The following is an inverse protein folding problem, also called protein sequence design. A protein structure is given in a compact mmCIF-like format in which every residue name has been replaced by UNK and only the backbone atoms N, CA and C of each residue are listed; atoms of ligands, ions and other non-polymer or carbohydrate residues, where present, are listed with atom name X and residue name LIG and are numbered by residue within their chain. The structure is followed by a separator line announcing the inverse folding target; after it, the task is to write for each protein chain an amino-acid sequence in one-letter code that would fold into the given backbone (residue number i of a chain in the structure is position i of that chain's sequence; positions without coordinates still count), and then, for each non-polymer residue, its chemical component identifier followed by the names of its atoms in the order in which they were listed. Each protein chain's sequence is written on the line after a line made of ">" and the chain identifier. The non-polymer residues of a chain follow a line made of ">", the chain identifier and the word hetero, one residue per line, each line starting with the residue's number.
data_IF_489288146284
#
_entry.id   IF_489288146284
#
_cell.length_a   1.000
_cell.length_b   1.000
_cell.length_c   1.000
_cell.angle_alpha   90.00
_cell.angle_beta   90.00
_cell.angle_gamma   90.00
#
_symmetry.space_group_name_H-M   'P 1'
#
loop_
_entity.id
_entity.type
_entity.pdbx_description
1 polymer ?
#
# COMPACT_ATOMS: atom_id res chain seq x y z
N UNK A 1 18.33 -6.20 51.18
CA UNK A 1 19.29 -6.17 49.81
C UNK A 1 17.95 -6.57 48.71
N UNK A 2 17.23 -5.18 48.40
CA UNK A 2 15.66 -5.91 47.53
C UNK A 2 16.37 -5.30 46.06
N UNK A 3 16.82 -6.17 44.97
CA UNK A 3 16.96 -5.61 43.89
C UNK A 3 16.08 -4.62 43.20
N UNK A 4 16.08 -3.49 42.69
CA UNK A 4 15.26 -3.03 41.77
C UNK A 4 14.66 -3.63 40.60
N UNK A 5 13.37 -4.01 40.91
CA UNK A 5 12.61 -4.78 39.68
C UNK A 5 12.54 -3.89 38.36
N UNK A 6 13.65 -3.95 37.55
CA UNK A 6 14.03 -3.57 36.20
C UNK A 6 12.83 -3.45 35.38
N UNK A 7 12.60 -3.13 34.41
CA UNK A 7 11.34 -2.97 33.36
C UNK A 7 11.51 -4.22 32.30
N UNK A 8 10.39 -5.43 32.44
CA UNK A 8 10.81 -6.48 31.95
C UNK A 8 11.00 -6.56 30.64
N UNK A 9 12.51 -7.13 30.15
CA UNK A 9 12.82 -6.84 29.35
C UNK A 9 12.08 -7.55 27.71
N UNK A 10 12.05 -6.82 26.77
CA UNK A 10 11.00 -7.43 25.32
C UNK A 10 11.51 -8.56 25.32
N UNK A 11 10.42 -9.56 25.65
CA UNK A 11 10.56 -11.19 25.37
C UNK A 11 10.26 -11.41 23.90
N UNK A 12 10.66 -12.40 23.10
CA UNK A 12 10.21 -13.01 22.03
C UNK A 12 8.97 -13.41 22.71
N UNK A 13 8.05 -13.91 23.28
CA UNK A 13 6.72 -14.61 23.46
C UNK A 13 5.78 -13.15 23.28
N UNK A 14 6.51 -12.10 24.05
CA UNK A 14 5.35 -10.91 24.40
C UNK A 14 5.26 -9.80 22.94
N UNK A 15 6.49 -10.27 22.27
CA UNK A 15 6.37 -10.20 20.76
C UNK A 15 5.86 -10.49 19.72
N UNK A 16 5.78 -12.15 19.81
CA UNK A 16 4.77 -12.82 19.30
C UNK A 16 3.26 -12.55 19.47
N UNK A 17 3.10 -12.33 20.36
CA UNK A 17 1.81 -12.51 20.93
C UNK A 17 1.08 -10.91 20.25
N UNK A 18 1.66 -9.80 20.19
CA UNK A 18 1.50 -8.71 19.84
C UNK A 18 1.77 -9.28 18.56
N UNK A 19 2.41 -9.62 17.74
CA UNK A 19 2.81 -9.15 16.51
C UNK A 19 1.86 -10.32 15.60
N UNK A 20 1.82 -11.31 15.66
CA UNK A 20 1.18 -12.42 15.19
C UNK A 20 -0.49 -11.81 14.43
N UNK A 21 -1.24 -11.32 15.20
CA UNK A 21 -2.64 -10.70 14.73
C UNK A 21 -2.53 -9.41 13.37
N UNK A 22 -1.20 -8.95 13.93
CA UNK A 22 -0.95 -8.01 12.58
C UNK A 22 -0.37 -8.55 11.62
N UNK A 23 0.55 -9.33 11.25
CA UNK A 23 1.20 -10.33 10.12
C UNK A 23 -0.45 -10.97 9.93
N UNK A 24 -1.23 -11.51 10.82
CA UNK A 24 -2.35 -12.49 10.01
C UNK A 24 -3.37 -11.11 9.37
N UNK A 25 -3.77 -10.75 9.60
CA UNK A 25 -4.52 -9.08 9.69
C UNK A 25 -3.54 -8.87 8.04
N UNK A 26 -2.51 -8.34 8.05
CA UNK A 26 -1.91 -8.01 7.18
C UNK A 26 -1.83 -8.69 5.57
N UNK A 27 -1.69 -10.16 5.51
CA UNK A 27 -1.93 -11.04 4.50
C UNK A 27 -2.91 -11.29 4.34
N UNK A 28 -4.02 -11.41 4.97
CA UNK A 28 -5.86 -10.84 4.54
C UNK A 28 -6.02 -9.74 4.02
N UNK A 29 -5.41 -9.00 4.37
CA UNK A 29 -5.57 -7.85 3.63
C UNK A 29 -4.69 -7.54 2.52
N UNK A 30 -3.81 -8.08 1.73
CA UNK A 30 -2.97 -7.94 0.71
C UNK A 30 -3.27 -9.35 -0.58
N UNK A 31 -4.22 -10.03 0.17
CA UNK A 31 -4.30 -11.15 -0.81
C UNK A 31 -5.27 -10.92 -2.14
N UNK A 32 -6.09 -9.63 -2.28
CA UNK A 32 -5.87 -8.86 -3.01
C UNK A 32 -5.62 -8.73 -4.47
N UNK A 33 -4.17 -8.80 -4.47
CA UNK A 33 -3.18 -8.39 -5.56
C UNK A 33 -2.94 -9.41 -6.46
N UNK A 34 -3.07 -10.85 -5.22
CA UNK A 34 -2.93 -12.46 -5.81
C UNK A 34 -4.12 -12.84 -6.51
N UNK A 35 -5.17 -12.65 -5.61
CA UNK A 35 -6.41 -13.29 -6.39
C UNK A 35 -6.67 -12.77 -7.47
N UNK A 36 -6.59 -10.95 -7.63
CA UNK A 36 -6.72 -10.91 -9.18
C UNK A 36 -6.05 -10.98 -10.17
N UNK A 37 -4.09 -11.29 -10.16
CA UNK A 37 -3.56 -11.41 -11.01
C UNK A 37 -3.79 -13.21 -11.19
N UNK A 38 -4.37 -13.79 -10.05
CA UNK A 38 -4.48 -15.53 -10.69
C UNK A 38 -5.69 -15.69 -11.57
N UNK A 39 -6.73 -14.53 -11.14
CA UNK A 39 -8.28 -14.76 -12.37
C UNK A 39 -7.44 -13.97 -13.46
N UNK A 40 -6.78 -13.20 -13.79
CA UNK A 40 -6.38 -12.43 -14.88
C UNK A 40 -5.20 -13.48 -16.14
N UNK A 41 -4.33 -14.36 -15.40
CA UNK A 41 -3.62 -14.95 -15.35
C UNK A 41 -4.16 -16.34 -16.02
N UNK A 42 -5.57 -16.80 -16.43
CA UNK A 42 -6.26 -17.73 -16.76
C UNK A 42 -7.16 -16.94 -17.88
N UNK A 43 -7.10 -16.35 -18.38
CA UNK A 43 -7.61 -15.28 -19.69
C UNK A 43 -7.33 -16.04 -20.79
N UNK A 44 -7.69 -15.71 -22.24
CA UNK A 44 -7.56 -16.23 -22.91
C UNK A 44 -5.92 -15.86 -23.45
N UNK A 45 -6.06 -14.77 -23.20
CA UNK A 45 -4.58 -13.85 -23.59
C UNK A 45 -3.56 -13.39 -22.57
N UNK A 46 -2.98 -13.48 -21.27
CA UNK A 46 -2.72 -13.62 -20.07
C UNK A 46 -1.86 -12.36 -20.30
N UNK A 47 -1.36 -12.29 -20.71
CA UNK A 47 -0.05 -11.76 -20.96
C UNK A 47 -0.39 -10.19 -21.57
N UNK A 48 -1.33 -10.21 -22.39
CA UNK A 48 -2.12 -9.02 -22.78
C UNK A 48 -3.12 -8.79 -21.49
N UNK A 49 -4.17 -9.44 -21.15
CA UNK A 49 -5.21 -8.94 -19.77
C UNK A 49 -3.89 -8.48 -18.84
N UNK A 50 -2.83 -9.30 -18.46
CA UNK A 50 -2.51 -8.60 -16.98
C UNK A 50 -1.13 -7.79 -17.34
N UNK A 51 -0.89 -7.44 -18.16
CA UNK A 51 -0.37 -6.04 -19.60
C UNK A 51 -1.07 -4.96 -18.91
N UNK A 52 -2.58 -4.89 -19.34
CA UNK A 52 -3.94 -3.89 -19.45
C UNK A 52 -3.95 -3.41 -18.28
N UNK A 53 -4.11 -4.93 -17.16
CA UNK A 53 -4.80 -4.62 -16.16
C UNK A 53 -3.85 -3.88 -15.11
N UNK A 54 -2.33 -4.00 -15.34
CA UNK A 54 -1.57 -3.42 -14.57
C UNK A 54 -1.65 -2.27 -14.77
N UNK A 55 -0.93 -1.53 -15.86
CA UNK A 55 -1.11 -0.40 -16.24
C UNK A 55 -2.38 0.67 -16.37
N UNK A 56 -3.78 -0.37 -16.26
CA UNK A 56 -5.07 0.33 -15.63
C UNK A 56 -4.60 0.59 -14.25
N UNK A 57 -4.80 -0.50 -13.62
CA UNK A 57 -4.27 -0.27 -11.80
C UNK A 57 -3.60 0.44 -11.26
N UNK A 58 -2.34 0.52 -11.99
CA UNK A 58 -1.38 1.67 -11.70
C UNK A 58 -1.54 3.15 -11.60
N UNK A 59 -1.95 3.06 -13.11
CA UNK A 59 -2.85 4.78 -12.84
C UNK A 59 -3.79 5.37 -12.36
N UNK A 60 -4.81 3.99 -12.15
CA UNK A 60 -6.04 4.58 -11.18
C UNK A 60 -5.58 4.87 -9.46
N UNK A 61 -4.69 3.81 -9.15
CA UNK A 61 -3.82 4.14 -8.00
C UNK A 61 -3.34 5.16 -7.35
N UNK A 62 -2.80 5.49 -8.47
CA UNK A 62 -1.91 7.45 -8.72
C UNK A 62 -2.99 8.40 -8.16
N UNK A 63 -4.15 8.06 -8.52
CA UNK A 63 -5.40 9.07 -9.03
C UNK A 63 -6.07 8.77 -7.56
N UNK A 64 -6.52 7.23 -7.46
CA UNK A 64 -7.63 7.37 -6.16
C UNK A 64 -6.11 7.44 -4.53
N UNK A 65 -4.73 7.08 -4.52
CA UNK A 65 -4.16 6.68 -3.73
C UNK A 65 -3.86 8.47 -2.38
N UNK A 66 -4.32 9.97 -2.99
CA UNK A 66 -4.45 10.90 -2.18
C UNK A 66 -5.64 10.51 -1.57
N UNK A 67 -6.77 9.65 -1.35
CA UNK A 67 -8.21 9.63 -0.80
C UNK A 67 -8.16 8.72 0.57
N UNK A 68 -6.36 7.80 0.30
CA UNK A 68 -6.76 6.73 1.31
C UNK A 68 -6.39 7.32 2.20
N UNK A 69 -6.06 8.84 2.71
CA UNK A 69 -5.57 9.90 4.09
C UNK A 69 -6.38 9.81 4.56
N UNK A 70 -7.93 10.05 3.38
CA UNK A 70 -9.07 10.49 4.33
C UNK A 70 -9.58 9.85 5.14
N UNK A 71 -9.46 8.22 6.04
CA UNK A 71 -9.16 7.98 7.29
C UNK A 71 -9.02 8.49 8.22
N UNK A 72 -7.72 8.88 8.19
CA UNK A 72 -6.94 9.15 9.31
C UNK A 72 -7.22 10.74 9.58
N UNK A 73 -7.77 11.54 8.44
CA UNK A 73 -7.54 12.98 8.27
C UNK A 73 -9.42 12.49 9.02
N UNK A 74 -10.32 12.24 8.77
CA UNK A 74 -11.65 12.41 9.45
C UNK A 74 -11.71 11.84 10.69
N UNK A 75 -10.75 10.63 11.06
CA UNK A 75 -10.84 10.21 12.45
C UNK A 75 -10.29 11.24 13.07
N UNK A 76 -9.03 12.15 12.75
CA UNK A 76 -8.38 13.15 13.76
C UNK A 76 -9.47 14.23 13.82
N UNK A 77 -9.89 14.57 12.98
CA UNK A 77 -10.88 15.81 12.83
C UNK A 77 -12.40 15.93 13.59
N UNK A 78 -13.11 14.58 13.49
CA UNK A 78 -13.99 14.17 14.11
C UNK A 78 -13.72 14.20 15.89
N UNK A 79 -12.53 13.62 16.43
CA UNK A 79 -11.61 13.49 17.82
C UNK A 79 -11.57 14.87 18.13
N UNK A 80 -11.38 15.83 17.00
CA UNK A 80 -10.95 16.91 17.39
C UNK A 80 -12.37 17.91 17.43
N UNK A 81 -13.73 17.30 17.56
CA UNK A 81 -15.02 17.86 17.36
C UNK A 81 -15.63 18.24 16.47
N UNK A 82 -15.33 18.36 15.30
CA UNK A 82 -15.59 19.07 13.88
C UNK A 82 -16.86 17.81 13.54
N UNK A 83 -17.93 18.42 12.92
CA UNK A 83 -19.12 18.22 12.31
C UNK A 83 -18.58 17.13 10.98
N UNK A 84 -19.46 16.32 10.87
CA UNK A 84 -19.16 15.08 9.93
C UNK A 84 -19.26 15.22 8.38
N UNK A 85 -20.23 16.02 8.40
CA UNK A 85 -21.30 16.72 6.70
C UNK A 85 -20.17 17.01 6.44
N UNK A 86 -19.52 17.99 6.82
CA UNK A 86 -18.69 18.93 6.14
C UNK A 86 -17.60 18.15 5.04
N UNK A 87 -16.42 17.45 6.29
CA UNK A 87 -15.51 16.08 6.02
C UNK A 87 -15.76 15.27 4.89
N UNK A 88 -17.33 14.99 5.38
CA UNK A 88 -17.28 13.99 3.68
C UNK A 88 -17.87 14.45 2.73
N UNK A 89 -18.26 15.71 2.83
CA UNK A 89 -18.54 16.38 1.44
C UNK A 89 -17.17 16.71 0.51
N UNK A 90 -16.26 17.41 1.28
CA UNK A 90 -14.93 17.48 0.77
C UNK A 90 -14.16 16.32 0.17
N UNK A 91 -14.64 15.45 0.72
CA UNK A 91 -13.52 14.22 0.10
C UNK A 91 -14.85 13.48 -0.97
N UNK A 92 -15.49 13.46 -0.98
CA UNK A 92 -17.02 12.71 -1.95
C UNK A 92 -16.63 14.10 -2.95
N UNK A 93 -16.33 15.22 -2.89
CA UNK A 93 -16.09 15.87 -4.58
C UNK A 93 -14.80 15.64 -4.79
N UNK A 94 -13.68 15.41 -3.55
CA UNK A 94 -12.46 15.08 -4.52
C UNK A 94 -12.36 13.57 -5.06
N UNK A 95 -13.35 12.87 -4.48
CA UNK A 95 -13.18 11.58 -4.83
C UNK A 95 -14.48 11.54 -6.33
N UNK A 96 -14.91 12.48 -6.65
CA UNK A 96 -15.85 12.42 -7.82
C UNK A 96 -14.92 13.39 -9.06
N UNK A 97 -14.26 14.15 -8.39
CA UNK A 97 -13.54 14.86 -9.79
C UNK A 97 -12.41 13.67 -10.24
N UNK A 98 -11.64 12.99 -9.25
CA UNK A 98 -11.02 11.89 -9.55
C UNK A 98 -11.52 10.77 -10.45
N UNK A 99 -12.46 10.56 -9.77
CA UNK A 99 -13.59 9.78 -10.51
C UNK A 99 -14.12 9.48 -11.87
N UNK A 100 -14.37 11.49 -11.59
CA UNK A 100 -14.46 11.87 -13.68
C UNK A 100 -13.41 11.86 -14.42
N UNK A 101 -12.07 12.01 -13.65
CA UNK A 101 -10.67 12.14 -14.55
C UNK A 101 -10.42 10.64 -14.80
N UNK A 102 -10.74 9.88 -13.90
CA UNK A 102 -10.73 8.51 -14.93
C UNK A 102 -10.90 7.99 -15.37
N UNK A 103 -12.64 8.29 -16.03
CA UNK A 103 -13.41 7.97 -16.20
C UNK A 103 -13.00 8.63 -18.00
N UNK A 104 -12.21 10.03 -18.12
CA UNK A 104 -12.16 10.80 -18.72
C UNK A 104 -11.27 9.91 -19.40
N UNK A 105 -9.92 9.38 -19.03
CA UNK A 105 -9.12 8.67 -19.67
C UNK A 105 -9.76 7.54 -20.17
N UNK A 106 -10.47 7.09 -19.36
CA UNK A 106 -11.45 6.02 -20.41
C UNK A 106 -11.61 5.67 -21.61
N UNK A 107 -12.41 6.97 -21.37
CA UNK A 107 -13.89 6.82 -22.46
C UNK A 107 -13.12 8.35 -23.92
N UNK A 108 -12.73 8.99 -23.51
CA UNK A 108 -12.04 9.66 -24.14
C UNK A 108 -11.43 9.81 -25.02
N UNK A 109 -10.63 11.16 -25.56
CA UNK A 109 -9.42 11.24 -26.48
C UNK A 109 -7.96 11.69 -25.45
N UNK A 110 -8.46 12.34 -24.22
CA UNK A 110 -7.54 12.28 -23.09
C UNK A 110 -6.68 10.56 -22.85
N UNK A 111 -7.56 9.56 -23.03
CA UNK A 111 -6.78 8.14 -22.99
C UNK A 111 -5.82 7.98 -24.24
N UNK A 112 -5.40 8.63 -24.92
CA UNK A 112 -4.81 8.03 -25.89
C UNK A 112 -3.80 9.22 -26.21
N UNK A 113 -3.60 10.13 -25.49
CA UNK A 113 -2.57 11.17 -24.65
C UNK A 113 -1.59 10.36 -23.26
N UNK A 114 -2.79 9.93 -22.55
CA UNK A 114 -2.45 9.42 -21.31
C UNK A 114 -1.35 8.19 -21.76
N UNK A 115 -2.59 7.35 -22.27
CA UNK A 115 -1.70 5.80 -22.12
C UNK A 115 -0.93 5.92 -23.46
N UNK A 116 -0.94 6.05 -24.80
CA UNK A 116 -0.52 6.03 -25.83
C UNK A 116 1.21 6.92 -25.76
N UNK A 117 1.21 8.35 -25.19
CA UNK A 117 1.72 9.27 -25.45
C UNK A 117 2.66 9.17 -23.77
N UNK A 118 2.36 9.09 -22.73
CA UNK A 118 2.96 9.57 -21.55
C UNK A 118 3.20 8.17 -21.15
N UNK A 119 2.52 6.76 -20.73
CA UNK A 119 2.42 5.67 -20.12
C UNK A 119 3.23 4.93 -21.24
N UNK A 120 2.82 4.84 -22.64
CA UNK A 120 3.55 4.34 -23.94
C UNK A 120 3.06 3.05 -24.36
N UNK A 121 1.92 2.53 -24.13
CA UNK A 121 1.63 1.74 -24.25
C UNK A 121 0.64 1.84 -25.98
N UNK A 122 0.45 0.88 -26.64
CA UNK A 122 -0.14 0.65 -27.94
C UNK A 122 -0.61 -0.84 -28.17
N UNK A 123 -1.89 -0.92 -28.95
CA UNK A 123 -2.18 -2.19 -29.71
C UNK A 123 -3.24 -3.07 -28.82
N UNK A 124 -3.01 -4.47 -28.10
CA UNK A 124 -4.20 -4.90 -27.14
C UNK A 124 -3.69 -4.38 -25.96
N UNK A 125 -2.83 -3.85 -25.43
CA UNK A 125 -2.38 -3.60 -24.28
C UNK A 125 -3.01 -2.18 -23.28
N UNK A 126 -3.17 -1.48 -25.04
CA UNK A 126 -3.76 0.10 -25.09
C UNK A 126 -5.73 -0.29 -24.58
N UNK A 127 -6.27 -0.96 -25.28
CA UNK A 127 -7.49 -1.63 -25.60
C UNK A 127 -8.10 -2.07 -24.19
N UNK A 128 -6.96 -2.75 -23.46
CA UNK A 128 -7.82 -3.94 -22.39
C UNK A 128 -7.37 -2.67 -21.41
N UNK A 129 -6.09 -1.72 -20.78
CA UNK A 129 -6.40 -0.68 -20.10
C UNK A 129 -7.21 0.19 -20.44
N UNK A 130 -7.31 0.61 -21.42
CA UNK A 130 -8.79 1.53 -21.65
C UNK A 130 -10.09 1.14 -21.10
N UNK A 131 -10.45 -0.23 -21.54
CA UNK A 131 -11.29 -0.50 -20.72
C UNK A 131 -11.73 -1.10 -19.35
N UNK A 132 -9.97 -1.55 -19.34
CA UNK A 132 -10.13 -1.63 -17.49
C UNK A 132 -9.91 -0.07 -17.01
N UNK A 133 -9.62 0.76 -17.15
CA UNK A 133 -9.76 2.33 -16.46
C UNK A 133 -11.54 2.84 -16.32
N UNK A 134 -12.00 2.44 -17.52
CA UNK A 134 -13.50 2.98 -17.44
C UNK A 134 -14.28 2.28 -16.39
N UNK A 135 -13.67 1.02 -16.34
CA UNK A 135 -14.86 -0.07 -14.88
C UNK A 135 -13.93 0.45 -13.76
N UNK A 136 -12.83 1.11 -13.91
CA UNK A 136 -12.20 1.43 -12.52
C UNK A 136 -12.63 2.60 -12.01
N UNK A 137 -13.05 3.26 -12.53
CA UNK A 137 -13.45 5.41 -13.01
C UNK A 137 -14.48 5.12 -11.61
N UNK A 138 -15.50 4.09 -11.18
CA UNK A 138 -15.92 4.70 -9.61
C UNK A 138 -14.89 4.43 -8.50
N UNK A 139 -13.86 4.05 -8.73
CA UNK A 139 -13.16 3.77 -7.50
C UNK A 139 -12.63 4.98 -6.69
N UNK A 140 -12.28 5.85 -7.63
CA UNK A 140 -12.04 7.01 -6.40
C UNK A 140 -13.02 6.91 -5.52
N UNK A 141 -14.12 7.73 -6.23
CA UNK A 141 -15.17 8.35 -5.35
C UNK A 141 -15.51 6.59 -4.12
N UNK A 142 -15.73 5.69 -4.45
CA UNK A 142 -15.79 4.65 -3.40
C UNK A 142 -14.89 4.64 -2.36
N UNK A 143 -13.47 4.88 -2.85
CA UNK A 143 -12.71 4.91 -2.29
C UNK A 143 -12.85 6.16 -0.61
N UNK A 144 -12.94 7.05 -1.38
CA UNK A 144 -13.25 8.74 -0.67
C UNK A 144 -14.24 8.23 0.07
N UNK A 145 -15.66 7.25 -0.48
CA UNK A 145 -16.86 6.67 0.67
C UNK A 145 -16.23 6.49 1.77
N UNK A 146 -15.51 5.42 1.48
CA UNK A 146 -14.80 4.50 2.21
C UNK A 146 -13.78 4.86 3.42
N UNK A 147 -12.89 5.75 2.99
CA UNK A 147 -12.11 5.94 4.11
C UNK A 147 -12.66 7.10 4.62
N UNK A 148 -13.58 7.61 4.33
CA UNK A 148 -14.11 9.11 5.41
C UNK A 148 -14.96 8.25 6.71
N UNK A 149 -16.02 7.25 6.13
CA UNK A 149 -16.62 6.31 6.78
C UNK A 149 -16.11 5.39 8.04
N UNK A 150 -14.41 4.55 7.52
CA UNK A 150 -13.76 3.49 8.29
C UNK A 150 -13.45 5.18 9.14
N UNK A 151 -12.95 6.59 8.86
CA UNK A 151 -12.37 7.27 10.01
C UNK A 151 -13.62 7.98 11.19
N UNK A 152 -14.96 7.80 10.59
CA UNK A 152 -15.75 7.97 11.56
C UNK A 152 -15.91 6.77 12.45
N UNK A 153 -16.08 5.38 11.94
CA UNK A 153 -15.86 3.99 13.00
C UNK A 153 -14.64 3.88 13.55
N UNK A 154 -13.44 4.76 13.01
CA UNK A 154 -12.19 4.47 14.18
C UNK A 154 -12.07 5.50 15.09
N UNK A 155 -13.09 6.77 14.77
CA UNK A 155 -13.14 8.19 16.25
C UNK A 155 -14.01 7.93 17.16
N UNK A 156 -14.91 6.52 16.75
CA UNK A 156 -15.61 6.03 17.42
C UNK A 156 -15.21 4.78 18.47
N UNK A 157 -13.99 4.31 17.89
CA UNK A 157 -13.94 3.07 18.00
C UNK A 157 -13.82 1.93 17.85
N UNK A 158 -14.70 2.16 16.60
CA UNK A 158 -15.56 0.58 16.35
C UNK A 158 -14.72 0.04 15.30
N UNK A 159 -13.26 -0.46 15.19
CA UNK A 159 -12.36 -1.08 13.90
C UNK A 159 -13.27 -2.29 14.17
N UNK A 160 -13.97 -3.15 14.30
CA UNK A 160 -14.01 -4.42 14.24
C UNK A 160 -14.89 -4.52 12.52
N UNK A 161 -15.76 -3.89 12.61
CA UNK A 161 -16.84 -3.81 11.39
C UNK A 161 -16.15 -3.69 9.77
N UNK A 162 -14.92 -2.49 10.24
CA UNK A 162 -14.03 -2.39 9.01
C UNK A 162 -13.23 -3.47 8.96
N UNK A 163 -12.81 -4.42 9.38
CA UNK A 163 -12.12 -5.38 9.10
C UNK A 163 -12.86 -6.80 8.46
N UNK A 164 -14.11 -6.90 9.23
CA UNK A 164 -15.43 -7.91 8.84
C UNK A 164 -15.84 -6.95 7.10
N UNK A 165 -15.82 -6.04 6.76
CA UNK A 165 -16.38 -5.09 5.29
C UNK A 165 -14.84 -5.23 4.32
N UNK A 166 -13.90 -5.90 4.83
CA UNK A 166 -12.48 -5.54 4.21
C UNK A 166 -12.44 -7.55 3.97
N UNK A 167 -13.15 -8.10 4.92
CA UNK A 167 -12.83 -9.60 4.48
C UNK A 167 -14.06 -9.79 3.62
N UNK A 168 -15.19 -9.31 3.66
CA UNK A 168 -16.56 -9.45 2.84
C UNK A 168 -16.20 -8.95 1.40
N UNK A 169 -15.55 -7.87 1.07
CA UNK A 169 -14.68 -7.41 0.01
C UNK A 169 -13.85 -8.61 -0.65
N UNK A 170 -12.99 -8.92 -0.15
CA UNK A 170 -11.77 -9.89 -0.52
C UNK A 170 -12.82 -11.20 -1.13
N UNK A 171 -13.85 -11.70 -0.46
CA UNK A 171 -14.63 -12.43 -0.84
C UNK A 171 -15.56 -12.77 -2.03
N UNK A 172 -16.65 -11.18 -1.79
CA UNK A 172 -16.80 -10.74 -3.57
C UNK A 172 -15.65 -10.96 -4.37
N UNK A 173 -14.94 -10.14 -4.16
CA UNK A 173 -13.72 -10.08 -4.96
C UNK A 173 -13.42 -11.41 -5.87
N UNK A 174 -12.97 -12.57 -5.01
CA UNK A 174 -12.81 -13.24 -5.37
C UNK A 174 -13.80 -13.95 -6.08
N UNK A 175 -15.29 -14.49 -5.63
CA UNK A 175 -15.84 -14.39 -6.27
C UNK A 175 -16.56 -14.22 -7.47
N UNK A 176 -16.31 -13.07 -7.56
CA UNK A 176 -16.43 -11.93 -8.94
C UNK A 176 -15.72 -12.70 -9.84
N UNK A 177 -13.89 -12.47 -9.33
CA UNK A 177 -13.06 -12.98 -10.45
C UNK A 177 -13.69 -14.40 -10.71
N UNK A 178 -13.65 -15.07 -9.93
CA UNK A 178 -13.67 -16.65 -10.44
C UNK A 178 -15.04 -16.85 -11.28
N UNK A 179 -15.87 -15.96 -11.36
CA UNK A 179 -17.58 -16.65 -11.83
C UNK A 179 -16.98 -15.94 -13.76
N UNK A 180 -16.20 -14.38 -13.64
CA UNK A 180 -15.69 -13.54 -14.74
C UNK A 180 -14.75 -14.57 -15.60
N UNK A 181 -14.38 -15.30 -15.08
CA UNK A 181 -13.29 -15.70 -15.71
C UNK A 181 -13.78 -17.45 -16.13
N UNK A 182 -14.59 -18.06 -15.71
CA UNK A 182 -15.15 -18.88 -15.84
C UNK A 182 -16.22 -19.04 -17.23
N UNK A 183 -16.76 -17.10 -16.97
CA UNK A 183 -17.96 -17.03 -18.18
C UNK A 183 -17.85 -16.39 -19.32
N UNK A 184 -16.69 -15.67 -19.37
CA UNK A 184 -16.13 -14.91 -20.46
C UNK A 184 -14.88 -14.94 -21.27
N UNK A 185 -14.82 -15.34 -22.58
CA UNK A 185 -13.48 -14.72 -22.92
C UNK A 185 -12.37 -14.24 -22.37
N UNK A 186 -12.41 -13.35 -21.23
CA UNK A 186 -11.37 -12.78 -20.70
C UNK A 186 -11.17 -11.38 -20.68
N UNK A 187 -9.84 -10.73 -20.03
CA UNK A 187 -9.62 -9.70 -20.30
C UNK A 187 -9.13 -8.53 -18.92
N UNK A 188 -8.28 -7.62 -19.04
CA UNK A 188 -8.44 -6.82 -18.19
C UNK A 188 -9.20 -6.37 -17.34
N UNK A 189 -10.32 -6.41 -17.88
CA UNK A 189 -11.51 -5.93 -17.55
C UNK A 189 -12.48 -6.77 -16.19
N UNK A 190 -11.90 -8.34 -15.92
CA UNK A 190 -12.44 -9.02 -15.27
C UNK A 190 -11.87 -8.01 -13.85
N UNK A 191 -10.62 -8.13 -13.61
CA UNK A 191 -9.88 -7.70 -12.83
C UNK A 191 -10.56 -6.12 -12.09
N UNK A 192 -10.94 -5.32 -13.33
CA UNK A 192 -11.17 -4.06 -12.88
C UNK A 192 -12.82 -4.29 -11.96
N UNK A 193 -13.16 -4.97 -13.04
CA UNK A 193 -14.57 -5.64 -12.43
C UNK A 193 -14.49 -5.71 -11.22
N UNK A 194 -14.05 -7.04 -10.39
CA UNK A 194 -14.13 -8.05 -9.19
C UNK A 194 -13.31 -6.60 -8.60
N UNK A 195 -12.11 -5.96 -8.76
CA UNK A 195 -12.03 -5.03 -8.08
C UNK A 195 -13.00 -4.08 -7.72
N UNK A 196 -13.55 -3.24 -8.60
CA UNK A 196 -14.82 -2.36 -8.23
C UNK A 196 -16.18 -2.68 -7.34
N UNK A 197 -16.56 -4.05 -8.07
CA UNK A 197 -18.04 -4.45 -7.16
C UNK A 197 -16.85 -5.10 -5.49
N UNK A 198 -16.27 -5.77 -5.64
CA UNK A 198 -15.37 -5.67 -4.38
C UNK A 198 -15.59 -4.06 -2.97
N UNK A 199 -15.02 -3.48 -3.65
CA UNK A 199 -14.82 -2.03 -3.13
C UNK A 199 -15.95 -1.54 -3.24
N UNK A 200 -16.93 -1.63 -3.77
CA UNK A 200 -18.54 -0.91 -3.61
C UNK A 200 -19.01 -1.72 -2.42
N UNK A 201 -19.18 -3.27 -2.58
CA UNK A 201 -19.54 -3.74 -1.43
C UNK A 201 -19.06 -3.06 0.24
N UNK A 202 -17.49 -3.22 0.09
CA UNK A 202 -16.72 -2.83 1.24
C UNK A 202 -17.39 -1.14 1.58
N UNK A 203 -17.48 -0.39 0.63
CA UNK A 203 -18.26 0.95 0.91
C UNK A 203 -19.77 0.92 1.58
N UNK A 204 -20.57 -0.22 1.04
CA UNK A 204 -21.87 -0.32 1.60
C UNK A 204 -21.97 -0.84 2.98
N UNK A 205 -21.42 -1.64 3.10
CA UNK A 205 -21.13 -2.02 4.47
C UNK A 205 -20.65 -1.32 5.73
N UNK A 206 -19.49 -0.69 5.39
CA UNK A 206 -19.09 0.68 6.11
C UNK A 206 -19.93 1.58 6.22
N UNK A 207 -20.45 2.00 4.99
CA UNK A 207 -20.94 3.32 5.31
C UNK A 207 -23.04 2.63 6.04
N UNK A 208 -23.00 2.02 6.28
CA UNK A 208 -24.59 1.25 6.25
C UNK A 208 -24.20 0.65 7.72
N UNK A 209 -23.02 1.03 8.72
CA UNK A 209 -22.78 0.65 9.61
C UNK A 209 -23.07 1.61 10.64
N UNK A 210 -24.10 1.34 11.43
CA UNK A 210 -24.60 2.27 12.66
C UNK A 210 -23.33 2.41 13.84
N UNK A 211 -23.16 4.33 13.78
CA UNK A 211 -22.13 4.50 14.95
C UNK A 211 -23.39 4.73 16.04
N UNK A 212 -22.88 3.72 17.32
CA UNK A 212 -23.64 3.67 18.26
C UNK A 212 -24.17 5.26 18.77
N UNK A 213 -24.82 5.76 19.63
CA UNK A 213 -25.36 7.13 20.19
C UNK A 213 -24.15 7.83 21.01
N UNK A 214 -23.44 6.59 21.30
CA UNK A 214 -21.85 6.93 22.51
C UNK A 214 -20.84 7.62 21.84
N UNK A 215 -21.07 8.33 20.91
CA UNK A 215 -20.46 9.67 20.10
C UNK A 215 -20.17 10.53 21.48
N UNK A 216 -18.44 10.95 21.32
CA UNK A 216 -18.16 11.77 22.68
C UNK A 216 -19.21 13.17 21.87
N UNK A 217 -20.43 13.19 22.39
CA UNK A 217 -21.00 15.04 22.95
C UNK A 217 -19.79 15.64 23.23
N UNK A 218 -19.29 16.16 22.50
CA UNK A 218 -18.65 17.71 22.50
C UNK A 218 -19.03 18.83 22.13
N UNK A 219 -19.94 19.64 22.61
CA UNK A 219 -20.48 20.92 22.35
C UNK A 219 -19.70 21.42 21.64
N UNK A 220 -20.32 21.37 19.97
CA UNK A 220 -19.35 22.13 18.64
C UNK A 220 -19.85 23.65 18.89
N UNK A 221 -18.47 24.56 19.65
CA UNK A 221 -18.86 25.82 19.25
C UNK A 221 -19.10 26.27 17.63
N UNK A 222 -20.46 26.58 17.35
CA UNK A 222 -20.90 26.84 15.72
C UNK A 222 -19.55 28.03 15.40
N UNK A 223 -18.80 27.15 15.12
CA UNK A 223 -17.81 27.98 13.69
C UNK A 223 -18.63 28.15 12.49
N UNK A 224 -19.55 29.40 12.33
CA UNK A 224 -20.42 29.52 11.01
C UNK A 224 -18.90 29.57 10.12
N UNK A 225 -18.39 29.51 9.36
CA UNK A 225 -17.58 29.28 8.44
C UNK A 225 -18.56 29.11 7.13
N UNK A 226 -17.84 30.41 6.66
CA UNK A 226 -18.37 30.61 4.88
C UNK A 226 -17.66 29.72 4.28
N UNK A 227 -18.14 28.68 3.48
CA UNK A 227 -18.13 27.39 2.95
C UNK A 227 -17.06 27.34 2.28
N UNK A 228 -16.14 27.98 1.96
CA UNK A 228 -14.85 27.77 1.50
C UNK A 228 -13.38 28.06 2.25
N UNK A 229 -13.79 28.75 3.43
CA UNK A 229 -12.61 28.42 4.50
C UNK A 229 -12.42 26.89 4.96
N UNK A 230 -13.22 26.42 5.25
CA UNK A 230 -13.00 25.26 5.69
C UNK A 230 -12.30 23.99 4.94
N UNK A 231 -12.66 24.12 3.23
CA UNK A 231 -12.04 23.38 2.31
C UNK A 231 -10.48 23.31 1.99
N UNK A 232 -10.42 24.76 2.16
CA UNK A 232 -9.17 25.27 2.15
C UNK A 232 -7.82 25.23 3.55
N UNK A 233 -8.89 24.78 4.59
CA UNK A 233 -7.77 24.36 6.15
C UNK A 233 -8.09 22.75 6.07
N UNK A 234 -8.64 21.70 4.96
CA UNK A 234 -9.42 20.50 5.36
C UNK A 234 -7.61 20.09 4.00
N UNK A 235 -7.31 20.76 3.07
CA UNK A 235 -6.64 20.22 2.12
C UNK A 235 -4.97 20.82 2.40
N UNK A 236 -4.38 21.74 3.04
CA UNK A 236 -3.76 22.55 3.76
C UNK A 236 -3.22 21.45 4.58
N UNK A 237 -4.29 20.66 5.47
CA UNK A 237 -3.94 19.88 6.61
C UNK A 237 -3.63 18.50 6.00
N UNK A 238 -4.40 17.63 4.81
CA UNK A 238 -3.91 16.67 3.93
C UNK A 238 -2.75 16.71 2.74
N UNK A 239 -2.77 17.89 2.36
CA UNK A 239 -1.82 18.02 1.09
C UNK A 239 -0.38 17.01 1.20
N UNK A 240 -0.37 17.43 2.33
CA UNK A 240 1.42 16.82 2.58
C UNK A 240 1.32 14.60 2.60
N UNK A 241 -0.16 14.38 3.24
CA UNK A 241 -0.03 12.89 3.99
C UNK A 241 -1.06 12.66 2.78
N UNK A 242 -1.53 13.64 0.96
CA UNK A 242 -1.88 13.10 0.04
C UNK A 242 -0.73 13.04 -0.77
N UNK A 243 0.10 13.46 -0.86
CA UNK A 243 1.52 13.81 -1.52
C UNK A 243 2.44 12.40 -1.41
N UNK A 244 2.79 12.51 0.13
CA UNK A 244 3.66 10.77 0.11
C UNK A 244 2.63 9.73 0.16
N UNK A 245 1.31 9.35 -0.46
CA UNK A 245 1.15 8.56 -0.33
C UNK A 245 0.82 8.42 -2.20
N UNK A 246 0.90 9.50 -2.83
CA UNK A 246 1.06 10.11 -4.41
C UNK A 246 2.67 9.37 -4.66
N UNK A 247 3.41 9.74 -3.33
CA UNK A 247 5.14 9.69 -4.53
C UNK A 247 5.22 7.29 -4.35
N UNK A 248 4.38 7.18 -2.97
CA UNK A 248 4.39 5.57 -3.31
C UNK A 248 3.60 4.48 -4.12
N UNK A 249 2.39 5.36 -4.42
CA UNK A 249 2.23 5.01 -5.56
C UNK A 249 2.25 4.95 -7.03
N UNK A 250 3.15 6.11 -7.31
CA UNK A 250 3.75 6.64 -8.60
C UNK A 250 4.91 5.32 -8.87
N UNK A 251 5.56 4.61 -8.24
CA UNK A 251 6.60 3.79 -8.61
C UNK A 251 6.23 2.36 -9.59
N UNK A 252 4.84 1.87 -9.19
CA UNK A 252 4.75 0.88 -10.24
C UNK A 252 4.34 1.35 -11.58
N UNK A 253 3.49 2.28 -11.45
CA UNK A 253 3.19 3.41 -12.81
C UNK A 253 4.05 3.62 -13.68
N UNK A 254 5.43 4.22 -12.56
CA UNK A 254 6.70 5.29 -13.42
C UNK A 254 7.48 3.39 -13.96
N UNK A 255 7.12 2.32 -13.49
CA UNK A 255 7.86 1.34 -13.92
C UNK A 255 7.00 0.56 -15.00
N UNK A 256 5.83 0.22 -14.74
CA UNK A 256 4.70 -0.35 -16.07
C UNK A 256 5.04 0.79 -16.91
N UNK A 257 5.23 1.91 -16.94
CA UNK A 257 5.24 2.89 -18.01
C UNK A 257 6.88 3.13 -18.86
N UNK A 258 7.73 2.55 -18.25
CA UNK A 258 9.32 2.51 -18.51
C UNK A 258 8.92 0.62 -19.28
N UNK A 259 8.41 -0.06 -18.79
CA UNK A 259 7.90 -1.88 -19.34
C UNK A 259 7.25 -2.00 -20.55
N UNK A 260 6.43 -0.59 -20.68
CA UNK A 260 5.79 -0.63 -22.22
C UNK A 260 6.47 -0.55 -23.38
N UNK A 261 7.72 0.33 -23.03
CA UNK A 261 8.79 0.93 -24.31
C UNK A 261 9.97 -0.17 -24.21
N UNK A 262 9.91 -1.52 -23.26
CA UNK A 262 10.94 -2.07 -23.84
C UNK A 262 10.30 -3.13 -25.28
N UNK A 263 11.14 -3.88 -25.55
CA UNK A 263 10.83 -5.00 -27.01
C UNK A 263 9.61 -5.92 -26.88
N UNK A 264 9.11 -6.20 -26.00
CA UNK A 264 8.10 -7.05 -25.35
C UNK A 264 7.34 -6.71 -24.36
N UNK A 265 6.52 -5.53 -24.34
CA UNK A 265 5.71 -5.08 -23.25
C UNK A 265 4.85 -5.70 -22.21
N UNK A 266 4.20 -6.94 -23.40
CA UNK A 266 2.76 -7.37 -22.13
C UNK A 266 4.14 -8.03 -21.39
N UNK A 267 4.69 -9.50 -21.99
CA UNK A 267 5.20 -10.25 -21.58
C UNK A 267 6.04 -9.36 -20.37
N UNK A 268 6.53 -8.70 -20.48
CA UNK A 268 7.50 -8.05 -19.86
C UNK A 268 6.71 -7.64 -18.47
N UNK A 269 5.26 -6.34 -18.77
CA UNK A 269 4.60 -5.67 -17.52
C UNK A 269 3.34 -6.78 -17.27
N UNK A 270 3.24 -8.23 -17.69
CA UNK A 270 2.56 -9.24 -17.04
C UNK A 270 3.49 -10.20 -16.34
N UNK A 271 4.79 -10.09 -16.70
CA UNK A 271 6.00 -10.98 -15.49
C UNK A 271 5.63 -10.39 -14.32
N UNK A 272 6.07 -9.07 -14.55
CA UNK A 272 6.25 -7.97 -13.46
C UNK A 272 4.99 -8.19 -12.38
N UNK A 273 3.84 -7.81 -13.02
CA UNK A 273 2.72 -8.01 -12.45
C UNK A 273 2.19 -9.02 -11.50
N UNK A 274 2.87 -10.42 -11.47
CA UNK A 274 3.08 -11.82 -11.23
C UNK A 274 4.10 -11.65 -10.33
N UNK A 275 5.14 -11.04 -10.20
CA UNK A 275 5.79 -11.19 -9.28
C UNK A 275 6.14 -10.32 -8.11
N UNK A 276 5.30 -8.90 -8.84
CA UNK A 276 4.81 -8.14 -7.32
C UNK A 276 4.05 -8.83 -6.75
N UNK A 277 3.22 -9.09 -7.36
CA UNK A 277 1.74 -9.51 -6.42
C UNK A 277 1.87 -11.05 -5.63
N UNK A 278 2.86 -11.26 -6.22
CA UNK A 278 3.81 -12.81 -5.15
C UNK A 278 4.44 -12.48 -3.93
N UNK A 279 5.08 -11.12 -4.49
CA UNK A 279 6.13 -10.81 -3.44
C UNK A 279 5.99 -9.83 -2.38
N UNK A 280 5.01 -8.90 -2.80
CA UNK A 280 4.06 -8.39 -1.79
C UNK A 280 3.16 -8.78 -0.63
N UNK A 281 2.72 -9.80 -0.96
CA UNK A 281 1.81 -10.54 -0.35
C UNK A 281 2.48 -10.81 0.42
N UNK A 282 3.59 -12.12 0.04
CA UNK A 282 4.46 -12.93 0.98
C UNK A 282 5.02 -11.50 2.28
N UNK A 283 5.64 -10.46 1.48
CA UNK A 283 6.13 -9.13 2.12
C UNK A 283 5.25 -8.54 3.43
N UNK A 284 3.92 -8.83 3.00
CA UNK A 284 3.11 -8.25 4.03
C UNK A 284 3.28 -7.86 5.09
N UNK A 285 3.85 -9.33 5.77
CA UNK A 285 3.96 -8.94 7.10
C UNK A 285 4.66 -8.04 7.95
N UNK A 286 5.79 -8.28 7.43
CA UNK A 286 7.19 -7.57 7.22
C UNK A 286 7.14 -5.82 7.22
N UNK A 287 5.80 -5.75 6.28
CA UNK A 287 5.25 -4.33 6.04
C UNK A 287 4.68 -4.05 7.74
N UNK A 288 4.40 -4.66 8.40
CA UNK A 288 3.97 -4.23 10.01
C UNK A 288 4.57 -3.67 10.50
N UNK A 289 5.81 -3.93 10.74
CA UNK A 289 7.06 -3.48 11.82
C UNK A 289 7.02 -2.18 11.52
N UNK A 290 6.72 -1.18 10.50
CA UNK A 290 6.39 0.31 11.24
C UNK A 290 5.46 0.38 12.51
N UNK A 291 4.49 -0.07 12.79
CA UNK A 291 3.83 -0.35 14.13
C UNK A 291 4.06 -0.82 15.48
N UNK A 292 5.40 -1.92 14.52
CA UNK A 292 6.18 -2.66 16.00
C UNK A 292 6.75 -1.19 16.75
N UNK A 293 7.74 -0.80 15.76
CA UNK A 293 8.79 0.60 15.75
C UNK A 293 7.83 1.77 16.48
N UNK A 294 6.82 2.00 15.91
CA UNK A 294 5.91 3.23 16.95
C UNK A 294 5.69 2.89 18.16
N UNK A 295 4.71 1.63 18.75
CA UNK A 295 4.63 1.04 19.91
C UNK A 295 5.91 0.88 20.76
N UNK A 296 6.73 -0.41 20.01
CA UNK A 296 7.93 -1.03 21.16
C UNK A 296 9.38 -0.59 21.47
N UNK A 297 9.60 0.60 20.69
CA UNK A 297 11.09 1.10 20.49
C UNK A 297 11.22 2.21 21.76
N UNK A 298 11.64 2.08 22.53
CA UNK A 298 11.42 3.19 23.88
C UNK A 298 13.04 3.43 24.58
N UNK A 299 13.69 2.43 24.17
CA UNK A 299 15.74 2.49 24.37
C UNK A 299 16.36 1.64 23.06
N UNK A 300 17.59 2.14 23.59
CA UNK A 300 18.42 1.62 22.58
C UNK A 300 18.96 0.28 22.56
N UNK A 301 18.30 -0.21 23.61
CA UNK A 301 17.72 -1.92 23.64
C UNK A 301 17.00 -2.77 23.08
N UNK A 302 15.66 -1.80 23.28
CA UNK A 302 14.35 -2.34 22.78
C UNK A 302 14.20 -2.45 20.91
N UNK A 303 15.25 -1.54 20.40
CA UNK A 303 15.50 -0.79 19.07
C UNK A 303 16.22 -2.56 18.84
N UNK A 304 17.22 -2.65 19.24
CA UNK A 304 18.70 -3.60 19.00
C UNK A 304 17.75 -4.93 18.91
N UNK A 305 16.80 -5.19 19.72
CA UNK A 305 16.04 -6.73 19.81
C UNK A 305 15.43 -6.16 18.53
N UNK A 306 14.05 -5.07 18.91
CA UNK A 306 13.49 -5.44 17.46
C UNK A 306 13.99 -5.20 16.13
N UNK A 307 14.97 -4.71 15.60
CA UNK A 307 15.73 -4.60 14.27
C UNK A 307 16.12 -5.83 14.36
N UNK A 308 16.72 -7.18 15.18
CA UNK A 308 16.79 -8.27 15.19
C UNK A 308 16.09 -9.17 14.98
N UNK A 309 14.61 -9.06 15.26
CA UNK A 309 13.41 -9.80 14.75
C UNK A 309 13.01 -9.18 13.59
N UNK A 310 12.71 -7.95 13.17
CA UNK A 310 12.89 -7.38 11.68
C UNK A 310 13.61 -8.30 10.99
N UNK A 311 14.60 -8.56 11.16
CA UNK A 311 15.58 -9.24 9.88
C UNK A 311 15.46 -10.76 10.41
N UNK A 312 15.29 -10.96 11.28
CA UNK A 312 15.21 -12.64 11.45
C UNK A 312 13.22 -12.84 10.40
N UNK A 313 12.41 -12.39 10.67
CA UNK A 313 11.34 -12.23 9.77
C UNK A 313 11.38 -12.00 8.33
N UNK A 314 11.85 -10.78 8.10
CA UNK A 314 12.75 -10.65 6.35
C UNK A 314 13.51 -11.70 5.85
N UNK A 315 14.06 -12.55 6.68
CA UNK A 315 15.03 -13.49 6.21
C UNK A 315 14.18 -14.69 6.02
N UNK A 316 13.60 -14.70 6.82
CA UNK A 316 12.21 -16.07 6.68
C UNK A 316 11.72 -15.84 5.50
N UNK A 317 10.79 -14.69 5.51
CA UNK A 317 9.92 -14.61 4.33
C UNK A 317 10.91 -14.25 2.91
N UNK A 318 12.31 -14.10 2.79
CA UNK A 318 13.04 -14.21 1.71
C UNK A 318 13.07 -15.37 1.72
N UNK A 319 13.85 -16.29 1.97
CA UNK A 319 13.94 -17.63 1.98
C UNK A 319 12.54 -18.67 1.47
N UNK A 320 11.45 -18.17 1.87
CA UNK A 320 9.92 -18.70 1.03
C UNK A 320 10.15 -18.03 0.08
N UNK A 321 10.70 -16.55 -0.30
CA UNK A 321 10.61 -16.25 -2.06
C UNK A 321 11.58 -16.68 -2.26
N UNK A 322 13.15 -17.13 -2.32
CA UNK A 322 13.57 -17.56 -3.06
C UNK A 322 13.76 -19.30 -3.29
N UNK A 323 12.72 -19.58 -2.35
CA UNK A 323 12.07 -21.33 -2.52
C UNK A 323 11.36 -20.98 -3.47
N UNK A 324 10.31 -20.64 -3.59
CA UNK A 324 9.29 -20.27 -4.81
C UNK A 324 10.42 -20.12 -6.03
N UNK A 325 11.27 -18.62 -5.91
CA UNK A 325 11.97 -18.52 -7.33
C UNK A 325 13.18 -19.57 -8.13
N UNK A 326 12.83 -21.17 -7.23
CA UNK A 326 13.54 -22.03 -7.41
C UNK A 326 12.81 -22.74 -8.66
N UNK A 327 13.26 -23.70 -10.02
CA UNK A 327 11.77 -23.96 -11.74
C UNK A 327 11.40 -25.09 -10.62
N UNK A 328 11.38 -26.36 -9.89
CA UNK A 328 10.60 -26.66 -9.80
C UNK A 328 9.23 -26.21 -8.67
N UNK A 329 9.95 -25.08 -7.26
CA UNK A 329 8.93 -25.30 -6.65
C UNK A 329 7.89 -23.73 -7.51
N UNK A 330 8.72 -23.13 -8.36
CA UNK A 330 7.69 -22.20 -9.19
C UNK A 330 6.84 -22.81 -10.16
N UNK A 331 6.96 -23.80 -10.56
CA UNK A 331 5.97 -24.64 -11.77
C UNK A 331 4.90 -25.12 -10.69
N UNK A 332 5.54 -25.74 -9.75
CA UNK A 332 4.14 -26.17 -8.87
C UNK A 332 3.11 -25.66 -8.17
N UNK A 333 3.92 -24.11 -7.37
CA UNK A 333 3.20 -23.28 -7.03
C UNK A 333 2.77 -22.19 -7.68
N UNK A 334 3.27 -21.58 -8.80
CA UNK A 334 2.70 -20.61 -9.29
C UNK A 334 2.08 -21.53 -10.52
N UNK A 335 1.96 -22.55 -11.00
CA UNK A 335 1.11 -23.41 -12.20
C UNK A 335 0.02 -23.02 -11.48
N UNK A 336 0.01 -24.09 -10.36
CA UNK A 336 -1.34 -23.97 -9.56
C UNK A 336 -2.44 -22.93 -8.91
N UNK A 337 -1.22 -22.38 -8.65
CA UNK A 337 -1.97 -21.02 -8.00
C UNK A 337 -2.20 -20.32 -9.19
N UNK A 338 -2.01 -19.72 -10.45
CA UNK A 338 -1.79 -18.77 -11.12
C UNK A 338 -2.48 -19.53 -12.89
N UNK A 339 -2.06 -21.00 -13.34
CA UNK A 339 -2.47 -21.46 -14.01
C UNK A 339 -1.21 -20.78 -15.57
N UNK A 340 -0.75 -20.24 -14.88
CA UNK A 340 0.66 -19.20 -16.17
C UNK A 340 0.75 -20.39 -17.68
N UNK A 341 0.89 -20.00 -18.86
CA UNK A 341 1.64 -20.45 -20.14
C UNK A 341 3.50 -20.50 -19.51
N UNK A 342 3.78 -21.44 -20.13
CA UNK A 342 5.02 -21.83 -20.40
C UNK A 342 6.08 -20.56 -20.43
N UNK A 343 5.68 -20.15 -20.99
CA UNK A 343 6.63 -18.47 -21.75
C UNK A 343 6.61 -17.30 -20.62
N UNK A 344 5.21 -16.87 -19.97
CA UNK A 344 5.23 -15.87 -19.15
C UNK A 344 6.05 -16.89 -17.87
N UNK A 345 6.06 -18.10 -17.61
CA UNK A 345 6.75 -18.59 -16.10
C UNK A 345 8.34 -18.39 -16.73
N UNK A 346 9.17 -18.21 -17.99
CA UNK A 346 10.26 -18.60 -17.97
C UNK A 346 10.48 -17.00 -17.05
N UNK A 347 9.57 -15.89 -17.87
CA UNK A 347 9.91 -14.24 -17.83
C UNK A 347 10.22 -14.07 -16.33
N UNK A 348 9.01 -14.51 -15.59
CA UNK A 348 8.71 -14.49 -14.16
C UNK A 348 9.97 -15.55 -13.36
N UNK A 349 10.69 -16.29 -13.97
CA UNK A 349 11.80 -17.03 -13.33
C UNK A 349 12.81 -16.35 -13.29
N UNK A 350 13.34 -15.63 -14.50
CA UNK A 350 14.34 -14.25 -14.39
C UNK A 350 14.05 -13.38 -13.44
N UNK A 351 12.81 -12.50 -13.48
CA UNK A 351 12.91 -11.54 -12.35
C UNK A 351 12.50 -12.00 -10.80
N UNK A 352 11.46 -12.91 -10.61
CA UNK A 352 11.72 -13.62 -9.29
C UNK A 352 12.81 -13.43 -7.98
N UNK A 353 14.06 -13.97 -8.68
CA UNK A 353 15.15 -14.27 -7.93
C UNK A 353 15.57 -12.47 -7.53
N UNK A 354 15.70 -11.50 -8.20
CA UNK A 354 15.40 -10.81 -7.47
C UNK A 354 14.79 -9.76 -6.60
N UNK A 355 13.49 -10.23 -6.70
CA UNK A 355 12.49 -9.95 -5.47
C UNK A 355 12.59 -10.61 -4.01
N UNK A 356 13.49 -11.62 -4.04
CA UNK A 356 14.03 -11.87 -2.58
C UNK A 356 14.72 -11.25 -1.91
N UNK A 357 15.52 -9.67 -2.45
CA UNK A 357 15.84 -8.95 -1.78
C UNK A 357 14.56 -8.09 -0.97
N UNK A 358 13.40 -8.11 -1.63
CA UNK A 358 12.62 -7.21 -0.89
C UNK A 358 11.77 -7.14 0.63
N UNK A 359 11.83 -8.38 1.17
CA UNK A 359 11.73 -8.17 2.41
C UNK A 359 12.71 -7.85 3.11
N UNK A 360 13.81 -7.93 2.79
CA UNK A 360 14.97 -7.09 3.82
C UNK A 360 15.12 -5.65 3.23
N UNK A 361 14.70 -4.94 2.47
CA UNK A 361 14.64 -4.09 2.08
C UNK A 361 13.47 -2.77 2.52
N UNK A 362 12.79 -3.79 2.38
CA UNK A 362 11.20 -3.23 2.62
C UNK A 362 10.63 -3.26 4.28
N UNK A 363 11.82 -4.02 4.95
CA UNK A 363 11.75 -4.87 6.04
C UNK A 363 12.20 -3.21 7.12
N UNK A 364 13.75 -3.16 6.25
CA UNK A 364 14.31 -2.24 6.93
C UNK A 364 13.92 -0.51 6.63
N UNK A 365 13.25 0.04 5.82
CA UNK A 365 12.59 0.93 5.35
C UNK A 365 11.15 1.20 6.43
N UNK A 366 10.33 0.05 6.43
CA UNK A 366 8.99 0.30 7.43
C UNK A 366 9.79 0.57 9.12
N UNK A 367 10.38 0.01 9.08
CA UNK A 367 11.44 -0.39 10.92
C UNK A 367 11.96 1.07 10.62
N UNK A 368 12.31 1.74 10.21
CA UNK A 368 12.85 3.31 9.97
C UNK A 368 12.06 4.26 10.00
N UNK A 369 10.73 4.09 9.33
CA UNK A 369 9.47 5.25 9.35
C UNK A 369 8.52 5.08 10.42
N UNK A 370 8.68 3.63 11.10
CA UNK A 370 7.87 3.53 12.14
C UNK A 370 8.90 4.66 13.73
N UNK A 371 9.89 4.65 13.49
CA UNK A 371 11.01 5.29 14.80
C UNK A 371 10.29 6.94 14.27
N UNK A 372 10.71 7.34 13.13
CA UNK A 372 10.32 8.33 12.68
C UNK A 372 8.92 9.41 12.99
N UNK A 373 8.28 8.08 12.70
CA UNK A 373 6.76 8.53 13.23
C UNK A 373 6.80 8.82 14.62
N UNK A 374 7.01 7.74 15.28
CA UNK A 374 7.27 7.71 16.79
C UNK A 374 8.08 9.03 17.35
N UNK A 375 9.14 9.59 16.84
CA UNK A 375 9.87 10.25 17.24
C UNK A 375 9.10 11.80 16.51
N UNK A 376 8.02 12.43 15.69
CA UNK A 376 7.34 12.97 14.90
C UNK A 376 8.40 13.80 13.92
N UNK A 377 9.13 13.09 13.05
CA UNK A 377 9.96 13.77 12.39
C UNK A 377 9.96 12.89 11.18
N UNK A 378 8.49 13.19 10.55
CA UNK A 378 8.20 12.40 9.56
C UNK A 378 9.19 13.32 7.64
N UNK A 379 9.55 14.53 8.29
CA UNK A 379 10.35 15.01 7.10
C UNK A 379 11.22 14.02 6.20
N UNK A 380 11.81 13.64 7.02
CA UNK A 380 12.80 12.57 6.22
C UNK A 380 12.15 11.30 5.29
N UNK A 381 11.18 11.09 5.95
CA UNK A 381 10.46 10.17 5.50
C UNK A 381 9.72 10.49 3.73
N UNK A 382 9.77 11.70 3.59
CA UNK A 382 9.01 12.30 2.49
C UNK A 382 10.26 12.24 1.78
N UNK A 383 11.19 13.02 2.09
CA UNK A 383 12.35 13.34 1.04
C UNK A 383 12.91 11.63 0.50
N UNK A 384 12.69 10.94 1.64
CA UNK A 384 13.01 9.17 1.54
C UNK A 384 12.22 8.93 -0.19
N UNK A 385 10.86 8.91 -0.02
CA UNK A 385 10.13 8.68 -1.00
C UNK A 385 10.23 9.02 -1.98
N UNK A 386 10.82 10.38 -2.08
CA UNK A 386 11.57 11.06 -3.39
C UNK A 386 12.22 10.82 -4.11
N UNK A 387 13.72 10.19 -3.25
CA UNK A 387 14.61 9.88 -3.85
C UNK A 387 14.45 8.38 -4.54
N UNK A 388 13.77 7.57 -3.45
CA UNK A 388 13.30 6.12 -3.97
C UNK A 388 12.06 6.41 -5.82
N UNK A 389 11.47 7.73 -5.28
CA UNK A 389 10.65 7.50 -7.19
C UNK A 389 12.04 7.90 -8.41
N UNK A 390 12.51 8.81 -7.62
CA UNK A 390 14.13 9.34 -8.72
C UNK A 390 14.90 8.43 -9.04
N UNK A 391 14.87 7.10 -8.33
CA UNK A 391 15.97 6.30 -8.14
C UNK A 391 15.21 5.29 -8.99
N UNK A 392 14.10 5.03 -8.75
CA UNK A 392 13.79 4.03 -9.86
C UNK A 392 13.44 4.59 -11.08
N UNK A 393 12.80 5.73 -11.51
CA UNK A 393 13.12 6.32 -12.65
C UNK A 393 14.29 5.82 -13.19
N UNK A 394 15.37 6.40 -12.62
CA UNK A 394 16.80 6.38 -13.66
C UNK A 394 17.46 5.77 -13.53
N UNK A 395 17.09 4.39 -12.82
CA UNK A 395 17.31 2.89 -13.32
C UNK A 395 16.65 2.21 -14.08
N UNK A 396 15.10 2.76 -14.18
CA UNK A 396 14.14 2.02 -15.07
C UNK A 396 14.68 2.22 -16.62
N UNK A 397 14.69 3.89 -16.76
CA UNK A 397 15.18 4.24 -17.88
C UNK A 397 16.58 3.64 -18.32
N UNK A 398 17.63 3.88 -17.35
CA UNK A 398 19.30 3.30 -17.54
C UNK A 398 19.03 2.26 -17.68
N UNK A 399 18.71 0.86 -17.57
CA UNK A 399 18.37 -0.12 -18.10
C UNK A 399 17.47 -0.35 -19.33
N UNK A 400 16.62 -0.09 -19.83
CA UNK A 400 16.30 -0.61 -20.69
C UNK A 400 16.55 -0.70 -21.97
N UNK A 401 17.77 -0.37 -22.37
CA UNK A 401 18.81 -0.66 -23.53
C UNK A 401 19.49 -1.97 -22.81
N UNK A 402 20.20 -2.29 -21.93
CA UNK A 402 21.04 -3.83 -21.15
C UNK A 402 20.54 -4.88 -21.21
N UNK A 403 18.84 -4.43 -20.38
CA UNK A 403 18.08 -5.33 -19.94
C UNK A 403 17.02 -5.18 -20.70
N UNK A 404 16.22 -4.59 -21.75
CA UNK A 404 15.17 -4.36 -22.65
C UNK A 404 14.67 -6.02 -22.84
N UNK A 405 15.45 -7.24 -23.51
CA UNK A 405 14.50 -8.09 -23.46
C UNK A 405 14.08 -9.07 -22.27
N UNK A 406 14.96 -8.30 -21.11
CA UNK A 406 14.12 -8.91 -19.69
C UNK A 406 13.62 -7.87 -19.01
N UNK A 407 12.65 -7.52 -19.32
CA UNK A 407 11.82 -6.32 -18.88
C UNK A 407 11.58 -6.31 -17.49
N UNK A 408 10.88 -7.56 -17.23
CA UNK A 408 10.07 -8.01 -15.79
C UNK A 408 11.33 -7.90 -15.13
N UNK A 409 12.86 -8.39 -14.92
CA UNK A 409 13.63 -8.28 -14.24
C UNK A 409 14.16 -6.95 -14.28
N UNK A 410 14.26 -5.89 -15.25
CA UNK A 410 14.41 -4.45 -15.01
C UNK A 410 13.72 -3.73 -13.87
N UNK A 411 12.20 -4.39 -13.89
CA UNK A 411 10.76 -3.61 -13.12
C UNK A 411 11.69 -3.82 -11.54
N UNK A 412 11.57 -5.19 -11.41
CA UNK A 412 11.85 -5.69 -10.29
C UNK A 412 13.28 -5.01 -9.61
N UNK A 413 14.47 -4.84 -10.28
CA UNK A 413 15.88 -4.43 -9.98
C UNK A 413 15.87 -3.05 -9.66
N UNK A 414 14.43 -2.29 -10.35
CA UNK A 414 14.20 -1.21 -10.28
C UNK A 414 13.45 -0.17 -8.92
N UNK A 415 12.66 -0.69 -8.61
CA UNK A 415 12.05 -1.31 -7.21
C UNK A 415 12.82 -1.43 -6.11
N UNK A 416 13.87 -2.45 -6.26
CA UNK A 416 14.67 -3.04 -5.45
C UNK A 416 15.72 -1.72 -5.06
N UNK A 417 16.36 -0.83 -6.05
CA UNK A 417 16.89 -0.03 -5.84
C UNK A 417 16.65 1.18 -5.52
N UNK A 418 15.20 1.03 -5.78
CA UNK A 418 14.35 2.61 -5.23
C UNK A 418 14.28 1.83 -3.32
N UNK A 419 14.55 0.99 -3.38
CA UNK A 419 14.07 0.74 -1.40
C UNK A 419 15.31 0.74 -0.73
N UNK A 420 16.41 0.25 -1.83
CA UNK A 420 17.66 0.63 -1.07
C UNK A 420 17.97 1.82 -0.72
N UNK A 421 17.98 2.71 -1.91
CA UNK A 421 18.40 4.41 -1.90
C UNK A 421 17.81 4.90 -0.54
N UNK A 422 16.17 4.04 -0.23
CA UNK A 422 15.14 4.96 0.39
C UNK A 422 15.68 4.38 1.91
N UNK A 423 15.66 3.07 1.97
CA UNK A 423 16.58 2.60 3.15
C UNK A 423 17.75 3.15 4.04
N UNK A 424 18.45 3.27 2.72
CA UNK A 424 19.73 3.91 3.61
C UNK A 424 19.93 5.66 4.15
N UNK A 425 19.39 5.86 3.61
CA UNK A 425 18.73 7.31 3.75
C UNK A 425 18.07 7.55 5.17
N UNK A 426 17.47 6.54 5.23
CA UNK A 426 16.40 6.92 6.34
C UNK A 426 17.45 6.21 7.69
N UNK A 427 18.38 5.49 7.27
CA UNK A 427 18.98 4.51 8.21
C UNK A 427 20.43 6.12 9.01
N UNK A 428 20.87 6.71 8.11
CA UNK A 428 21.26 7.75 7.91
C UNK A 428 21.21 8.68 8.80
N UNK A 429 19.80 9.14 8.28
CA UNK A 429 19.52 10.22 9.39
C UNK A 429 18.95 9.58 10.37
N UNK A 430 18.27 8.92 10.70
CA UNK A 430 17.69 7.92 11.62
C UNK A 430 18.94 8.11 13.34
N UNK A 431 20.16 7.76 12.70
CA UNK A 431 21.30 7.51 13.50
C UNK A 431 21.76 8.67 13.73
N UNK A 432 21.46 9.82 13.44
CA UNK A 432 21.92 11.62 13.52
C UNK A 432 21.11 11.84 14.64
N UNK A 433 19.61 11.74 14.19
CA UNK A 433 18.49 12.53 14.68
C UNK A 433 17.34 11.73 15.84
N UNK A 434 17.86 10.24 15.86
CA UNK A 434 17.10 9.78 16.91
C UNK A 434 17.77 8.47 17.78
N UNK A 435 18.41 8.13 16.90
CA UNK A 435 19.61 7.68 18.04
C UNK A 435 20.32 7.86 18.97
N UNK A 436 20.45 9.41 18.72
CA UNK A 436 20.78 10.11 19.49
C UNK A 436 20.35 10.71 20.97
N UNK A 437 18.71 10.68 20.71
CA UNK A 437 17.93 11.24 21.74
C UNK A 437 17.35 9.86 22.37
N UNK A 438 17.58 8.83 21.92
CA UNK A 438 16.80 7.48 22.59
C UNK A 438 17.84 6.65 23.61
N UNK A 439 17.11 6.65 25.10
CA UNK A 439 18.20 6.38 26.07
C UNK A 439 18.07 4.94 26.18
N UNK A 440 19.50 4.74 26.46
CA UNK A 440 20.12 3.68 27.07
C UNK A 440 19.22 2.13 26.94
N UNK A 441 18.49 2.04 28.37
CA UNK A 441 17.88 1.43 28.88
C UNK A 441 16.31 1.91 29.18
N UNK A 442 15.06 1.36 29.02
CA UNK A 442 14.00 2.10 29.58
C UNK A 442 13.48 2.44 30.77
N UNK A 443 12.70 3.30 30.80
CA UNK A 443 12.35 4.24 32.32
C UNK A 443 12.11 2.93 33.58
N UNK A 444 12.81 2.85 34.60
CA UNK A 444 12.51 1.87 35.68
C UNK A 444 10.63 2.51 36.15
N UNK A 445 10.02 1.15 36.31
CA UNK A 445 8.97 1.73 36.81
C UNK A 445 9.26 2.19 38.19
N UNK A 446 9.00 3.67 38.59
CA UNK A 446 8.91 4.25 39.90
C UNK A 446 9.22 6.00 38.87
N UNK A 447 9.93 6.56 38.21
CA UNK A 447 9.93 7.69 37.42
C UNK A 447 8.67 8.42 36.61
N UNK A 448 7.59 8.06 37.16
CA UNK A 448 6.57 8.77 36.50
C UNK A 448 6.27 9.03 37.69
N UNK A 449 6.77 9.94 38.08
CA UNK A 449 6.64 11.33 39.07
C UNK A 449 5.38 12.22 38.22
N UNK A 450 4.30 12.00 38.47
CA UNK A 450 3.00 12.89 37.76
C UNK A 450 3.88 14.19 38.53
N UNK A 451 3.91 15.24 37.68
CA UNK A 451 3.90 16.48 38.43
C UNK A 451 2.81 16.87 38.35
N UNK A 452 1.89 16.61 39.78
CA UNK A 452 0.97 16.82 40.67
C UNK A 452 1.56 18.87 41.01
N UNK A 453 1.64 20.01 40.26
CA UNK A 453 1.30 21.22 40.77
C UNK A 453 2.36 22.23 40.26
N UNK A 454 1.48 23.21 39.06
CA UNK A 454 1.59 24.50 39.53
C UNK A 454 -0.03 25.09 39.52
N UNK A 455 -0.40 24.80 40.80
CA UNK A 455 -1.47 25.65 41.27
C UNK A 455 -0.98 27.32 41.94
N UNK A 456 -0.88 28.37 41.36
CA UNK A 456 -0.52 29.52 41.63
C UNK A 456 -1.52 30.44 40.92
#
# INVERSE_FOLDING_TARGET
>A
MDEPRGSSPLTLNRFARFYAPLAATSLLLTLTNPLLTSALSRNVNPAIALAGFGVAFSLCGVLYSPLLVGQTVAATRLLSGRPFGPIQSFWLRIGALLSLLTLAIGVTRVGDWVLGGVIGVSGDIFDEARLAIALLAPVPLLTAARAVHQGRLVAGHRTNPIAFATGARTAVLAAVAAVLTLSAAGGAWVGAAAFTLGLLVETVLVACTRTGVDGPVHPVAAEEGTPGVSDDRLLRFSTPLMVNTLLWWSTPLLINSVLARSPFPAEAIAAFVVVEAVAWFLTSPVGQFQHVGVALVDCKRNHRAVQGWTLALATGVALVIGLISTPPVRRVVLGAVFGLDPGLLADIGAALPFAVAYPWLYGHRQYYQGLFTRCGRSDAVGWGAALRVLTVLGVAVAGLGPFGDSGATLGVVAAGAGLVVEGVLLERVARTQIMTVLPESGPARGEVQIDEGVTG
#
